data_IF_301491929908
#
_entry.id   IF_301491929908
#
_cell.length_a   1.000
_cell.length_b   1.000
_cell.length_c   1.000
_cell.angle_alpha   90.00
_cell.angle_beta   90.00
_cell.angle_gamma   90.00
#
_symmetry.space_group_name_H-M   'P 1'
#
loop_
_entity.id
_entity.type
_entity.pdbx_description
1 polymer ?
#
# COMPACT_ATOMS: atom_id res chain seq x y z
N UNK A 1 -6.31 -2.73 2.71
CA UNK A 1 -6.83 -1.50 2.80
C UNK A 1 -5.85 -0.16 2.78
N UNK A 2 -6.02 0.80 1.75
CA UNK A 2 -5.02 2.19 1.48
C UNK A 2 -5.58 2.97 2.43
N UNK A 3 -5.76 4.22 3.14
CA UNK A 3 -5.92 5.24 3.85
C UNK A 3 -5.79 6.56 3.14
N UNK A 4 -6.15 7.29 3.27
CA UNK A 4 -6.30 9.01 2.94
C UNK A 4 -6.09 9.81 3.81
N UNK A 5 -5.03 11.23 3.50
CA UNK A 5 -4.72 11.88 4.78
C UNK A 5 -5.44 13.16 3.55
N UNK A 6 -5.94 13.78 5.16
CA UNK A 6 -6.83 14.98 4.92
C UNK A 6 -6.12 15.55 5.63
N UNK A 7 -6.03 16.97 4.81
CA UNK A 7 -5.54 18.35 5.50
C UNK A 7 -6.84 19.23 6.04
N UNK A 8 -6.61 19.88 6.94
CA UNK A 8 -7.91 20.39 7.92
C UNK A 8 -6.78 22.00 8.37
N UNK A 9 -7.91 22.94 7.61
CA UNK A 9 -7.26 24.45 8.31
C UNK A 9 -7.36 24.13 9.67
N UNK A 10 -6.23 24.61 10.47
CA UNK A 10 -5.78 24.61 12.14
C UNK A 10 -6.97 25.23 12.69
N UNK A 11 -7.64 26.74 11.96
CA UNK A 11 -8.92 26.90 12.70
C UNK A 11 -10.32 25.96 12.90
N UNK A 12 -10.53 25.50 12.05
CA UNK A 12 -11.33 24.27 11.95
C UNK A 12 -10.82 23.23 12.69
N UNK A 13 -9.58 22.53 12.38
CA UNK A 13 -9.19 21.39 12.86
C UNK A 13 -9.60 21.83 14.69
N UNK A 14 -9.40 23.11 15.45
CA UNK A 14 -9.20 23.34 16.83
C UNK A 14 -10.65 22.92 17.27
N UNK A 15 -11.56 23.54 16.46
CA UNK A 15 -12.72 23.69 16.76
C UNK A 15 -13.70 22.07 16.64
N UNK A 16 -13.19 21.40 15.93
CA UNK A 16 -13.61 20.22 15.47
C UNK A 16 -12.44 18.92 16.35
N UNK A 17 -11.18 19.09 17.30
CA UNK A 17 -10.46 18.51 17.78
C UNK A 17 -10.75 17.10 18.85
N UNK A 18 -11.92 17.71 19.33
CA UNK A 18 -12.67 16.43 20.60
C UNK A 18 -13.13 15.48 19.42
N UNK A 19 -13.94 16.27 18.66
CA UNK A 19 -15.05 15.45 17.89
C UNK A 19 -14.37 14.69 16.72
N UNK A 20 -12.92 14.90 16.45
CA UNK A 20 -12.25 14.63 15.70
C UNK A 20 -11.29 12.84 16.48
N UNK A 21 -11.06 13.29 17.46
CA UNK A 21 -9.96 12.28 18.56
C UNK A 21 -11.29 11.35 19.13
N UNK A 22 -12.46 11.96 19.60
CA UNK A 22 -13.72 10.52 19.72
C UNK A 22 -14.16 9.93 18.34
N UNK A 23 -13.97 10.77 17.31
CA UNK A 23 -14.58 9.38 16.05
C UNK A 23 -13.26 8.74 15.67
N UNK A 24 -12.32 9.12 15.36
CA UNK A 24 -10.96 8.06 15.52
C UNK A 24 -11.02 6.92 15.94
N UNK A 25 -11.78 6.74 17.54
CA UNK A 25 -11.42 5.27 18.54
C UNK A 25 -13.24 4.93 18.18
N UNK A 26 -14.46 5.42 17.92
CA UNK A 26 -15.41 5.18 17.73
C UNK A 26 -16.69 4.98 16.81
N UNK A 27 -16.11 6.24 15.64
CA UNK A 27 -17.22 6.30 14.59
C UNK A 27 -17.22 5.47 13.65
N UNK A 28 -18.41 5.10 12.90
CA UNK A 28 -18.09 4.70 11.13
C UNK A 28 -16.84 5.39 10.55
N UNK A 29 -16.96 4.72 9.93
CA UNK A 29 -15.82 5.61 8.40
C UNK A 29 -16.91 7.32 7.85
N UNK A 30 -17.94 7.05 7.38
CA UNK A 30 -18.82 7.50 6.82
C UNK A 30 -19.32 8.47 8.04
N UNK A 31 -19.66 9.07 8.95
CA UNK A 31 -19.55 10.04 9.83
C UNK A 31 -17.91 10.63 10.02
N UNK A 32 -17.06 10.30 10.32
CA UNK A 32 -16.04 10.62 9.97
C UNK A 32 -15.45 11.61 8.59
N UNK A 33 -15.67 10.84 7.48
CA UNK A 33 -15.79 11.67 6.69
C UNK A 33 -16.45 12.63 6.02
N UNK A 34 -17.76 12.86 6.83
CA UNK A 34 -18.17 13.58 6.89
C UNK A 34 -17.81 15.54 7.78
N UNK A 35 -17.14 14.79 8.74
CA UNK A 35 -16.30 15.62 9.67
C UNK A 35 -15.02 16.31 8.55
N UNK A 36 -14.81 15.61 7.53
CA UNK A 36 -13.86 16.01 7.11
C UNK A 36 -14.34 16.23 5.65
N UNK A 37 -15.19 16.30 5.32
CA UNK A 37 -15.81 16.55 3.91
C UNK A 37 -15.56 17.80 3.19
N UNK A 38 -15.45 18.95 3.86
CA UNK A 38 -15.05 20.10 3.68
C UNK A 38 -13.98 20.52 3.10
N UNK A 39 -12.73 19.50 2.83
CA UNK A 39 -11.46 19.92 2.97
C UNK A 39 -10.55 19.65 1.85
N UNK A 40 -9.89 20.34 1.15
CA UNK A 40 -9.39 20.07 -0.22
C UNK A 40 -8.28 19.28 -0.66
N UNK A 41 -7.85 18.85 0.13
CA UNK A 41 -6.25 18.19 -0.08
C UNK A 41 -6.47 16.74 0.40
N UNK A 42 -6.90 15.54 -0.46
CA UNK A 42 -6.98 14.38 -0.35
C UNK A 42 -5.57 13.73 -0.56
N UNK A 43 -4.85 13.04 0.09
CA UNK A 43 -3.47 12.33 -0.46
C UNK A 43 -3.88 10.92 -0.22
N UNK A 44 -3.74 9.75 -1.13
CA UNK A 44 -4.25 8.11 -0.99
C UNK A 44 -2.67 7.96 -0.79
N UNK A 45 -2.28 7.35 0.48
CA UNK A 45 -1.38 6.37 0.72
C UNK A 45 -1.95 5.04 0.46
N UNK A 46 -0.86 4.41 -0.22
CA UNK A 46 -0.98 3.00 -0.26
C UNK A 46 -0.82 1.93 0.69
N UNK A 47 -1.34 0.73 0.26
CA UNK A 47 -1.03 -0.40 1.81
C UNK A 47 -0.02 -0.43 2.45
N UNK A 48 1.41 -0.77 1.77
CA UNK A 48 2.50 -0.85 2.38
C UNK A 48 2.94 1.06 3.16
N UNK A 49 2.57 1.70 2.31
CA UNK A 49 2.82 3.39 3.09
C UNK A 49 2.32 3.84 4.21
N UNK A 50 0.87 3.61 4.28
CA UNK A 50 0.56 3.98 5.53
C UNK A 50 1.30 3.43 6.86
N UNK A 51 1.26 2.21 6.78
CA UNK A 51 1.67 1.14 7.51
C UNK A 51 2.93 1.62 7.42
N UNK A 52 3.81 1.89 7.12
CA UNK A 52 5.60 2.24 7.58
C UNK A 52 5.41 3.70 7.93
N UNK A 53 4.76 4.57 8.08
CA UNK A 53 4.09 5.52 8.20
C UNK A 53 3.76 5.66 9.49
N UNK A 54 2.60 5.17 9.96
CA UNK A 54 1.86 4.79 11.47
C UNK A 54 2.89 3.89 12.34
N UNK A 55 3.93 3.16 12.14
CA UNK A 55 4.91 2.21 12.97
C UNK A 55 6.07 3.69 13.35
N UNK A 56 6.57 4.22 12.11
CA UNK A 56 7.56 5.47 12.61
C UNK A 56 6.68 6.57 13.56
N UNK A 57 5.66 6.45 13.00
CA UNK A 57 4.23 7.94 13.61
C UNK A 57 3.92 7.35 15.21
N UNK A 58 4.64 6.41 15.30
CA UNK A 58 3.98 5.87 16.65
C UNK A 58 3.61 6.64 18.02
N UNK A 59 4.61 8.03 18.03
CA UNK A 59 3.87 8.77 19.17
C UNK A 59 2.91 9.68 19.28
N UNK A 60 2.54 9.32 17.70
CA UNK A 60 1.01 10.55 17.50
C UNK A 60 0.04 10.16 17.85
N UNK A 61 -1.33 10.47 17.81
CA UNK A 61 -2.20 10.29 18.40
C UNK A 61 -2.92 8.94 16.72
N UNK A 62 -3.16 7.77 17.25
CA UNK A 62 -3.43 6.68 16.40
C UNK A 62 -4.10 5.67 16.84
N UNK A 63 -5.11 5.10 16.31
CA UNK A 63 -6.20 3.93 16.28
C UNK A 63 -5.90 2.44 15.02
N UNK A 64 -5.72 2.14 15.09
CA UNK A 64 -4.92 0.58 14.72
C UNK A 64 -5.64 -0.63 15.05
N UNK A 65 -6.86 -1.02 14.39
CA UNK A 65 -7.85 -2.15 14.59
C UNK A 65 -7.83 -3.19 13.63
N UNK A 66 -6.93 -4.17 13.15
CA UNK A 66 -6.81 -4.79 12.33
C UNK A 66 -8.78 -5.78 11.75
N UNK A 67 -9.27 -5.95 13.31
CA UNK A 67 -10.37 -6.77 12.95
C UNK A 67 -11.28 -5.85 12.74
N UNK A 68 -11.27 -4.70 13.50
CA UNK A 68 -12.35 -3.88 12.13
C UNK A 68 -11.85 -3.25 11.26
N UNK A 69 -11.12 -3.59 10.74
CA UNK A 69 -10.27 -2.53 9.42
C UNK A 69 -10.12 -1.51 9.50
N UNK A 70 -9.68 -1.06 10.59
CA UNK A 70 -9.27 0.29 11.16
C UNK A 70 -7.94 0.75 11.20
N UNK A 71 -7.56 1.47 10.21
CA UNK A 71 -6.06 2.37 10.21
C UNK A 71 -6.48 3.74 10.39
N UNK A 72 -6.18 4.96 11.54
CA UNK A 72 -6.67 6.41 11.60
C UNK A 72 -5.54 6.67 12.62
N UNK A 73 -5.28 8.10 12.05
CA UNK A 73 -4.74 8.83 12.69
C UNK A 73 -4.61 10.32 12.57
N UNK A 74 -4.24 10.74 13.70
CA UNK A 74 -4.50 12.54 13.67
C UNK A 74 -3.31 13.60 14.40
N UNK A 75 -2.97 14.48 13.33
CA UNK A 75 -1.59 15.83 14.16
C UNK A 75 -2.18 16.61 14.38
N UNK A 76 -2.17 17.33 14.78
CA UNK A 76 -2.82 18.63 15.39
C UNK A 76 -2.30 19.54 15.09
N UNK A 77 -2.29 20.72 15.00
CA UNK A 77 -1.85 21.82 14.05
C UNK A 77 -0.37 21.65 15.42
N UNK A 78 -0.38 21.75 16.24
CA UNK A 78 0.26 21.96 17.31
C UNK A 78 1.61 20.79 17.13
N UNK A 79 1.08 19.47 16.76
CA UNK A 79 2.35 18.87 16.50
C UNK A 79 2.66 18.51 15.23
N UNK A 80 2.40 19.48 14.20
CA UNK A 80 2.37 19.25 12.82
C UNK A 80 4.18 19.68 12.67
N UNK A 81 4.69 20.73 13.40
CA UNK A 81 6.16 20.48 13.34
C UNK A 81 7.14 19.35 13.27
N UNK A 82 6.57 18.69 14.46
CA UNK A 82 7.19 16.99 14.70
C UNK A 82 6.88 16.25 13.69
N UNK A 83 5.55 16.50 13.23
CA UNK A 83 5.37 15.31 12.09
C UNK A 83 6.31 15.48 11.25
N UNK A 84 6.02 16.58 10.38
CA UNK A 84 6.55 16.83 9.05
C UNK A 84 8.68 16.74 9.00
N UNK A 85 9.09 17.01 10.24
CA UNK A 85 10.71 16.50 10.57
C UNK A 85 10.50 15.64 10.48
N UNK A 86 9.44 14.52 11.02
CA UNK A 86 9.62 12.93 10.68
C UNK A 86 9.46 12.66 9.18
N UNK A 87 8.31 12.62 8.78
CA UNK A 87 7.96 12.47 7.29
C UNK A 87 9.30 12.99 6.56
N UNK A 88 10.26 14.09 6.84
CA UNK A 88 11.19 14.83 6.27
C UNK A 88 12.95 14.23 6.57
N UNK A 89 12.38 13.46 7.48
CA UNK A 89 13.65 12.59 7.97
C UNK A 89 14.96 11.74 7.21
N UNK A 90 15.55 12.57 6.23
CA UNK A 90 16.85 11.74 5.28
C UNK A 90 16.90 9.84 5.26
N UNK A 91 16.79 9.52 6.53
CA UNK A 91 16.65 8.62 6.23
C UNK A 91 15.68 8.00 6.43
N UNK A 92 14.68 8.28 6.98
CA UNK A 92 13.01 7.35 6.52
C UNK A 92 12.83 7.63 5.31
N UNK A 93 13.33 8.70 4.55
CA UNK A 93 12.92 9.09 2.72
C UNK A 93 13.83 8.25 2.16
N UNK A 94 15.12 7.91 2.82
CA UNK A 94 16.19 6.79 1.91
C UNK A 94 15.29 5.58 2.07
N UNK A 95 15.07 4.93 3.31
CA UNK A 95 14.69 3.50 3.31
C UNK A 95 12.82 3.02 2.66
N UNK A 96 12.16 4.76 2.94
CA UNK A 96 10.73 4.37 1.86
C UNK A 96 10.71 4.41 0.76
N UNK A 97 12.18 4.57 0.10
CA UNK A 97 11.96 5.01 -1.47
C UNK A 97 11.47 4.04 -2.15
N UNK A 98 11.60 2.50 -1.85
CA UNK A 98 10.83 1.88 -2.72
C UNK A 98 9.49 1.81 -2.63
N UNK A 99 8.94 2.31 -1.53
CA UNK A 99 7.21 2.46 -1.77
C UNK A 99 6.70 3.55 -1.74
N UNK A 100 7.18 4.89 -1.42
CA UNK A 100 6.91 6.07 -1.61
C UNK A 100 6.18 6.52 -2.49
N UNK A 101 4.93 6.20 -2.98
CA UNK A 101 4.19 7.12 -3.67
C UNK A 101 3.37 8.51 -3.24
N UNK A 102 2.25 7.82 -2.37
CA UNK A 102 1.87 8.80 -1.70
C UNK A 102 2.26 9.98 -0.77
N UNK A 103 3.56 9.08 0.23
CA UNK A 103 4.34 9.21 0.73
C UNK A 103 4.94 10.85 0.08
N UNK A 104 5.65 10.28 -0.92
CA UNK A 104 6.29 11.48 -1.38
C UNK A 104 5.38 12.61 -1.60
N UNK A 105 3.69 12.30 -2.22
CA UNK A 105 2.53 13.65 -2.12
C UNK A 105 2.35 14.10 -0.95
N UNK A 106 2.59 13.38 0.25
CA UNK A 106 2.42 13.81 1.40
C UNK A 106 3.46 14.87 1.82
N UNK A 107 4.66 14.54 1.71
CA UNK A 107 6.13 15.42 1.86
C UNK A 107 5.85 16.47 1.48
N UNK A 108 5.38 16.73 0.43
CA UNK A 108 5.68 17.77 -0.57
C UNK A 108 4.81 18.80 -0.50
N UNK A 109 3.21 18.07 0.38
CA UNK A 109 1.96 18.65 0.44
C UNK A 109 1.82 19.35 1.89
N UNK A 110 2.69 18.94 2.75
CA UNK A 110 2.91 19.00 3.83
C UNK A 110 3.77 20.82 4.30
N UNK A 111 2.74 21.56 4.75
CA UNK A 111 3.51 22.92 4.98
C UNK A 111 4.41 23.17 6.22
N UNK A 112 5.95 24.10 6.15
CA UNK A 112 7.02 23.79 6.76
C UNK A 112 6.77 25.41 7.88
N UNK A 113 6.73 24.86 9.34
CA UNK A 113 7.58 25.36 10.13
C UNK A 113 6.57 26.51 10.50
N UNK A 114 5.18 25.47 10.79
CA UNK A 114 3.62 26.61 10.33
C UNK A 114 2.52 25.58 10.82
N UNK A 115 1.59 25.78 12.13
CA UNK A 115 0.96 25.87 12.43
C UNK A 115 -0.70 25.92 11.33
N UNK A 116 -0.51 25.68 10.44
CA UNK A 116 -1.52 26.37 9.14
C UNK A 116 -2.56 25.26 9.21
N UNK A 117 -2.22 23.91 9.44
CA UNK A 117 -3.07 22.56 9.27
C UNK A 117 -3.10 21.49 10.08
N UNK A 118 -4.31 21.01 10.85
CA UNK A 118 -4.09 19.65 10.93
C UNK A 118 -4.64 18.74 10.07
N UNK A 119 -4.28 17.46 10.73
CA UNK A 119 -3.60 16.59 9.67
C UNK A 119 -4.55 15.17 10.08
N UNK A 120 -5.49 14.35 9.71
CA UNK A 120 -6.40 13.13 9.77
C UNK A 120 -6.30 12.37 8.43
N UNK A 121 -5.51 10.76 9.26
CA UNK A 121 -5.74 9.76 8.19
C UNK A 121 -6.94 9.00 8.48
N UNK A 122 -7.73 8.36 7.39
CA UNK A 122 -8.82 7.57 7.39
C UNK A 122 -8.60 6.47 6.47
N UNK A 123 -8.88 5.00 7.17
CA UNK A 123 -9.10 4.05 5.62
C UNK A 123 -9.67 4.19 4.53
N UNK A 124 -9.22 3.63 3.66
CA UNK A 124 -10.42 3.29 2.23
C UNK A 124 -11.62 2.69 2.58
N UNK A 125 -12.44 2.34 2.21
CA UNK A 125 -13.51 2.35 2.40
C UNK A 125 -13.77 0.45 1.74
N UNK A 126 -14.46 -0.38 2.24
CA UNK A 126 -14.36 -1.73 1.82
C UNK A 126 -14.81 -2.03 0.11
N UNK A 127 -15.47 -1.05 -0.30
CA UNK A 127 -15.62 -1.22 -1.26
C UNK A 127 -14.76 -2.29 -2.55
N UNK A 128 -13.51 -1.73 -2.20
CA UNK A 128 -12.57 -2.26 -3.49
C UNK A 128 -13.01 -4.23 -2.86
N UNK A 129 -13.45 -4.45 -1.93
CA UNK A 129 -13.24 -6.10 -1.88
C UNK A 129 -14.61 -6.38 -2.86
N UNK A 130 -15.28 -5.78 -3.38
CA UNK A 130 -16.78 -5.91 -4.36
C UNK A 130 -15.41 -6.20 -5.90
N UNK A 131 -14.54 -5.48 -6.08
CA UNK A 131 -13.77 -5.79 -7.52
C UNK A 131 -13.39 -6.88 -8.02
N UNK A 132 -13.90 -7.32 -9.24
CA UNK A 132 -13.58 -8.65 -9.77
C UNK A 132 -11.97 -9.06 -9.32
N UNK A 133 -12.01 -10.16 -9.18
CA UNK A 133 -10.57 -11.08 -9.03
C UNK A 133 -9.48 -11.25 -10.30
N UNK A 134 -8.74 -10.56 -10.08
CA UNK A 134 -7.43 -10.69 -11.32
C UNK A 134 -6.77 -11.81 -11.00
N UNK A 135 -6.92 -13.11 -11.51
CA UNK A 135 -6.38 -14.14 -11.26
C UNK A 135 -4.56 -13.59 -11.95
N UNK A 136 -3.91 -12.90 -10.87
CA UNK A 136 -2.06 -12.72 -11.55
C UNK A 136 -1.34 -13.36 -10.47
N UNK A 137 -0.24 -13.81 -10.99
CA UNK A 137 1.06 -13.88 -9.62
C UNK A 137 1.68 -12.42 -10.27
N UNK A 138 1.83 -12.21 -8.58
CA UNK A 138 2.94 -11.28 -8.25
C UNK A 138 3.93 -11.03 -7.79
N UNK A 139 4.68 -9.77 -8.28
CA UNK A 139 6.20 -10.21 -7.93
C UNK A 139 6.35 -8.96 -6.79
N UNK A 140 6.97 -8.96 -5.55
CA UNK A 140 7.40 -8.32 -5.41
C UNK A 140 8.83 -8.14 -4.89
N UNK A 141 9.77 -6.93 -5.06
CA UNK A 141 11.03 -6.43 -4.95
C UNK A 141 11.65 -6.92 -3.40
N UNK A 142 12.64 -7.33 -3.49
CA UNK A 142 13.30 -7.44 -2.25
C UNK A 142 13.51 -6.79 -0.98
N UNK A 143 13.63 -5.27 -2.18
CA UNK A 143 13.93 -4.15 -1.00
C UNK A 143 12.30 -3.60 -0.41
N UNK A 144 11.22 -3.71 -1.28
CA UNK A 144 10.05 -3.57 -1.18
C UNK A 144 9.50 -4.67 0.20
N UNK A 145 9.60 -5.86 -0.32
CA UNK A 145 9.05 -6.85 0.51
C UNK A 145 9.97 -6.46 2.26
N UNK A 146 11.50 -6.27 2.29
CA UNK A 146 11.56 -5.82 3.60
C UNK A 146 11.08 -4.90 4.43
N UNK A 147 10.52 -4.20 3.65
CA UNK A 147 9.56 -2.81 4.32
C UNK A 147 8.23 -3.73 4.85
N UNK A 148 7.30 -4.29 3.95
CA UNK A 148 6.60 -4.69 3.63
C UNK A 148 5.86 -5.76 5.07
N UNK A 149 7.29 -6.74 4.61
CA UNK A 149 7.02 -8.18 5.43
C UNK A 149 6.77 -8.15 6.75
N UNK A 150 6.70 -7.33 8.09
CA UNK A 150 6.10 -7.68 9.07
C UNK A 150 4.91 -7.33 8.98
N UNK A 151 4.41 -6.29 8.29
CA UNK A 151 3.00 -6.20 8.02
C UNK A 151 2.13 -7.29 7.16
N UNK A 152 2.92 -7.78 6.42
CA UNK A 152 2.22 -9.05 5.60
C UNK A 152 2.04 -10.31 6.94
N UNK A 153 3.04 -10.29 7.19
CA UNK A 153 3.12 -11.56 8.66
C UNK A 153 1.94 -11.65 9.68
N UNK A 154 1.97 -10.20 9.89
CA UNK A 154 0.59 -9.64 11.09
C UNK A 154 -0.15 -10.22 10.45
N UNK A 155 -0.91 -10.21 8.71
CA UNK A 155 -2.23 -10.15 8.60
C UNK A 155 -2.22 -11.45 8.22
N UNK A 156 -0.97 -12.57 8.34
CA UNK A 156 -1.02 -13.86 7.70
C UNK A 156 -1.77 -14.56 9.02
N UNK A 157 -1.01 -13.72 9.93
CA UNK A 157 -1.22 -14.16 11.22
C UNK A 157 -3.27 -14.04 11.70
N UNK A 158 -3.19 -13.38 11.56
CA UNK A 158 -4.61 -12.46 11.75
C UNK A 158 -5.89 -13.55 10.32
N UNK A 159 -5.30 -14.17 9.77
CA UNK A 159 -6.04 -14.59 8.09
C UNK A 159 -6.77 -13.66 7.84
N UNK A 160 -5.91 -12.56 7.94
CA UNK A 160 -7.00 -11.28 7.06
C UNK A 160 -5.81 -11.45 5.27
N UNK A 161 -6.55 -12.43 4.52
CA UNK A 161 -5.71 -12.50 3.36
C UNK A 161 -6.28 -11.92 1.92
N UNK A 162 -7.47 -10.72 2.70
CA UNK A 162 -8.32 -10.21 1.51
C UNK A 162 -6.97 -8.55 1.83
N UNK A 163 -6.57 -8.31 2.87
CA UNK A 163 -6.18 -7.19 3.36
C UNK A 163 -4.54 -7.27 2.52
N UNK A 164 -3.83 -8.64 2.86
CA UNK A 164 -2.64 -9.09 2.20
C UNK A 164 -2.79 -9.05 1.13
N UNK A 165 -3.80 -9.56 0.13
CA UNK A 165 -3.60 -9.62 -1.41
C UNK A 165 -3.54 -8.36 -1.78
N UNK A 166 -4.02 -7.11 -0.88
CA UNK A 166 -4.02 -5.87 -1.40
C UNK A 166 -3.05 -4.70 -1.07
N UNK A 167 -2.37 -5.28 0.04
CA UNK A 167 -1.24 -5.21 0.41
C UNK A 167 0.09 -5.65 -0.78
N UNK A 168 0.08 -6.65 -0.79
CA UNK A 168 0.96 -7.35 -1.76
C UNK A 168 0.59 -6.62 -3.51
N UNK A 169 -0.56 -6.14 -3.69
CA UNK A 169 -1.16 -6.05 -5.18
C UNK A 169 -0.16 -4.33 -5.07
N UNK A 170 -0.25 -3.73 -4.11
CA UNK A 170 -0.11 -2.45 -4.43
C UNK A 170 0.94 -2.39 -4.47
N UNK A 171 2.37 -3.04 -4.48
CA UNK A 171 3.18 -3.05 -3.90
C UNK A 171 4.19 -3.73 -4.81
N UNK A 172 3.49 -4.27 -5.76
CA UNK A 172 4.32 -5.42 -6.83
C UNK A 172 4.46 -4.82 -8.04
N UNK A 173 5.59 -5.31 -8.57
CA UNK A 173 5.92 -5.27 -9.72
C UNK A 173 5.53 -6.37 -10.61
N UNK A 174 4.63 -6.07 -11.96
CA UNK A 174 4.36 -7.45 -12.77
C UNK A 174 5.09 -7.56 -13.83
N UNK A 175 6.31 -8.58 -12.94
CA UNK A 175 6.60 -9.58 -13.75
C UNK A 175 7.43 -10.44 -12.77
N UNK A 176 7.25 -11.94 -12.25
CA UNK A 176 8.30 -12.49 -12.07
C UNK A 176 8.58 -13.26 -13.55
N UNK A 177 10.01 -12.98 -14.29
CA UNK A 177 10.78 -14.35 -14.86
C UNK A 177 11.19 -15.31 -13.93
N UNK A 178 10.69 -16.21 -14.37
CA UNK A 178 11.16 -17.70 -13.53
C UNK A 178 12.24 -17.85 -14.73
N UNK A 179 13.33 -18.11 -13.69
CA UNK A 179 14.39 -19.36 -14.51
C UNK A 179 14.28 -20.51 -14.22
N UNK A 180 14.17 -21.40 -14.92
CA UNK A 180 14.17 -22.86 -14.98
C UNK A 180 14.39 -23.26 -13.69
N UNK A 181 15.21 -23.13 -13.15
CA UNK A 181 15.52 -23.53 -11.46
C UNK A 181 14.52 -23.37 -10.64
N UNK A 182 14.27 -21.89 -10.30
CA UNK A 182 12.98 -21.60 -9.46
C UNK A 182 11.72 -22.21 -9.84
N UNK A 183 11.54 -22.70 -11.21
CA UNK A 183 10.21 -22.97 -11.18
C UNK A 183 9.86 -24.17 -11.23
N UNK A 184 10.85 -25.00 -10.97
CA UNK A 184 11.13 -26.42 -10.66
C UNK A 184 11.24 -26.94 -9.20
N UNK A 185 11.80 -25.61 -8.46
CA UNK A 185 11.76 -25.73 -6.83
C UNK A 185 10.60 -25.28 -6.41
N UNK A 186 10.02 -24.01 -7.24
CA UNK A 186 8.47 -23.52 -7.23
C UNK A 186 7.51 -24.69 -6.99
N UNK A 187 6.85 -25.89 -8.23
CA UNK A 187 6.78 -26.89 -8.19
C UNK A 187 6.92 -28.01 -7.34
N UNK A 188 8.32 -28.21 -6.57
CA UNK A 188 8.30 -29.02 -5.68
C UNK A 188 7.89 -28.89 -4.38
N UNK A 189 7.66 -27.32 -4.34
CA UNK A 189 7.13 -26.89 -3.06
C UNK A 189 5.90 -26.51 -2.69
N UNK A 190 4.35 -26.51 -4.21
CA UNK A 190 3.71 -26.75 -4.04
C UNK A 190 2.75 -28.39 -3.86
N UNK A 191 3.79 -29.11 -4.65
CA UNK A 191 3.46 -30.75 -4.34
C UNK A 191 3.53 -31.22 -3.00
N UNK A 192 4.58 -30.18 -2.68
CA UNK A 192 4.96 -31.06 -1.05
C UNK A 192 4.38 -30.42 -0.12
N UNK A 193 3.87 -28.78 -0.16
CA UNK A 193 3.31 -28.32 0.70
C UNK A 193 1.48 -28.11 0.72
N UNK A 194 1.06 -27.95 -0.63
CA UNK A 194 -0.31 -27.31 -0.95
C UNK A 194 -0.23 -27.79 -2.31
N UNK A 195 -0.36 -29.07 -2.52
CA UNK A 195 -1.13 -30.08 -3.82
C UNK A 195 -2.05 -29.84 -4.51
N UNK A 196 -3.05 -28.74 -3.80
CA UNK A 196 -4.17 -28.22 -4.76
C UNK A 196 -4.09 -26.89 -5.38
N UNK A 197 -2.75 -26.21 -5.15
CA UNK A 197 -2.33 -25.19 -5.83
C UNK A 197 -2.22 -25.14 -7.34
N UNK A 198 -1.92 -26.47 -7.55
CA UNK A 198 -0.74 -27.11 -8.65
C UNK A 198 -2.02 -26.63 -10.29
N UNK A 199 -3.24 -26.91 -9.69
CA UNK A 199 -4.78 -26.42 -11.04
C UNK A 199 -4.52 -25.15 -11.31
N UNK A 200 -4.04 -24.17 -10.24
CA UNK A 200 -4.54 -22.92 -10.30
C UNK A 200 -3.17 -22.32 -11.32
N UNK A 201 -1.86 -23.07 -10.72
CA UNK A 201 -0.66 -22.83 -11.46
C UNK A 201 -0.72 -23.03 -12.35
N UNK A 202 -0.91 -24.05 -13.30
CA UNK A 202 -0.99 -24.37 -14.52
C UNK A 202 -2.06 -23.70 -15.73
N UNK A 203 -3.13 -23.59 -14.73
CA UNK A 203 -4.18 -23.01 -15.41
C UNK A 203 -4.11 -21.19 -15.63
N UNK A 204 -3.02 -20.73 -14.65
CA UNK A 204 -2.87 -19.04 -15.03
C UNK A 204 -1.47 -18.51 -14.89
N UNK A 205 -0.48 -19.52 -15.24
CA UNK A 205 0.71 -19.54 -15.09
C UNK A 205 1.34 -19.74 -16.69
N UNK A 206 2.21 -19.10 -17.29
CA UNK A 206 3.31 -19.74 -18.33
C UNK A 206 4.55 -20.29 -18.29
N UNK A 207 4.64 -21.10 -18.36
CA UNK A 207 6.18 -21.98 -18.13
C UNK A 207 7.23 -20.89 -18.65
N UNK A 208 8.41 -21.36 -17.61
CA UNK A 208 9.22 -20.04 -18.66
C UNK A 208 9.80 -20.47 -19.97
N UNK A 209 9.52 -21.67 -21.00
CA UNK A 209 9.84 -22.09 -22.03
C UNK A 209 8.55 -22.11 -23.05
N UNK A 210 7.53 -21.16 -22.52
CA UNK A 210 6.31 -21.00 -23.35
C UNK A 210 6.62 -19.64 -23.64
N UNK A 211 6.98 -18.48 -22.59
CA UNK A 211 7.59 -17.06 -22.49
C UNK A 211 8.18 -17.31 -23.98
N UNK A 212 9.94 -17.95 -23.34
CA UNK A 212 10.53 -17.69 -25.31
C UNK A 212 9.82 -18.03 -26.65
N UNK A 213 8.67 -19.61 -26.55
CA UNK A 213 8.49 -19.44 -27.78
C UNK A 213 7.63 -18.32 -27.94
N UNK A 214 6.96 -17.27 -27.07
CA UNK A 214 6.07 -16.67 -27.41
C UNK A 214 7.00 -15.17 -28.18
N UNK A 215 8.10 -15.12 -27.44
CA UNK A 215 8.64 -13.94 -27.34
C UNK A 215 9.64 -14.02 -28.95
N UNK A 216 9.76 -15.23 -29.08
CA UNK A 216 10.49 -15.41 -30.46
C UNK A 216 9.54 -15.11 -31.83
N UNK A 217 8.36 -15.74 -31.13
CA UNK A 217 7.12 -15.71 -32.40
C UNK A 217 6.52 -14.29 -32.95
N UNK A 218 6.78 -13.21 -31.81
CA UNK A 218 6.12 -11.83 -31.58
C UNK A 218 7.07 -11.34 -32.24
N UNK A 219 8.92 -11.63 -31.78
CA UNK A 219 9.59 -10.58 -32.87
C UNK A 219 9.93 -10.98 -34.34
N UNK A 220 8.85 -12.19 -35.20
CA UNK A 220 8.93 -12.16 -36.19
C UNK A 220 7.30 -11.79 -36.73
N UNK A 221 7.00 -11.16 -36.37
CA UNK A 221 5.51 -10.26 -36.42
C UNK A 221 5.12 -9.11 -36.02
N UNK A 222 6.23 -8.70 -35.01
CA UNK A 222 5.90 -6.83 -34.77
C UNK A 222 6.59 -6.58 -35.45
N UNK A 223 6.39 -4.93 -35.81
CA UNK A 223 7.09 -4.00 -36.28
C UNK A 223 8.43 -3.63 -35.19
N UNK A 224 9.06 -3.69 -35.95
CA UNK A 224 10.72 -3.14 -35.08
C UNK A 224 10.12 -1.53 -34.26
N UNK A 225 9.68 -0.58 -34.88
CA UNK A 225 9.17 0.62 -34.50
C UNK A 225 8.41 0.77 -33.43
N UNK A 226 7.74 -0.32 -33.39
CA UNK A 226 6.35 -0.16 -32.18
C UNK A 226 6.19 -1.62 -31.13
N UNK A 227 7.50 -2.05 -30.83
CA UNK A 227 7.58 -2.82 -29.78
C UNK A 227 8.52 -1.82 -28.96
N UNK A 228 7.96 -1.84 -27.59
CA UNK A 228 8.39 -0.72 -26.25
C UNK A 228 9.31 -2.31 -25.92
N UNK A 229 10.95 -1.74 -25.96
CA UNK A 229 12.15 -2.36 -25.72
C UNK A 229 12.35 -3.37 -24.94
N UNK A 230 12.76 -4.19 -25.36
CA UNK A 230 12.15 -6.35 -25.07
C UNK A 230 13.55 -6.36 -24.53
N UNK A 231 14.73 -5.14 -24.16
CA UNK A 231 15.20 -5.04 -23.67
C UNK A 231 15.87 -4.20 -22.07
N UNK A 232 14.92 -4.16 -21.86
CA UNK A 232 14.29 -3.50 -20.16
C UNK A 232 13.94 -5.12 -18.98
#
# INVERSE_FOLDING_TARGET
MRCDAYQIPSEVYRELEAQILESLASADREQLLYLLEEHDLKIELLSGEWRVLFDAAHDFFQVVDAKQHRSRMAISPDELSEFVELVRNVDLQVQWTPVSFGLAELVDALPVGVDLVGVVFVEEGDDWLWSEHTHEIIAIRPEVYALIEPHMRALIELGDHAALARLASDHCEGSIEFTNDKWFALGGAIQSRAPELIAVVESTLSPPGLYRNIREALTRIADPKSQPSLDA
#
